data_IF_111077990882
#
_entry.id   IF_111077990882
#
_cell.length_a   1.000
_cell.length_b   1.000
_cell.length_c   1.000
_cell.angle_alpha   90.00
_cell.angle_beta   90.00
_cell.angle_gamma   90.00
#
_symmetry.space_group_name_H-M   'P 1'
#
loop_
_entity.id
_entity.type
_entity.pdbx_description
1 polymer ?
#
# COMPACT_ATOMS: atom_id res chain seq x y z
N UNK A 1 -1.19 -4.04 26.32
CA UNK A 1 -1.27 -2.48 26.87
C UNK A 1 -2.91 -2.10 26.43
N UNK A 2 -3.73 -1.87 27.61
CA UNK A 2 -5.34 -1.75 27.36
C UNK A 2 -5.65 -0.46 26.52
N UNK A 3 -6.58 -0.78 26.38
CA UNK A 3 -6.99 0.96 25.48
C UNK A 3 -7.43 1.81 26.15
N UNK A 4 -6.82 3.15 26.23
CA UNK A 4 -7.15 4.42 26.81
C UNK A 4 -8.35 5.25 26.40
N UNK A 5 -8.48 5.10 24.83
CA UNK A 5 -9.65 5.90 24.19
C UNK A 5 -10.71 4.95 23.53
N UNK A 6 -11.71 5.16 23.64
CA UNK A 6 -13.11 4.16 22.95
C UNK A 6 -14.12 5.69 22.46
N UNK A 7 -14.76 5.56 21.23
CA UNK A 7 -14.93 6.25 20.85
C UNK A 7 -15.83 5.29 19.87
N UNK A 8 -17.14 5.70 19.62
CA UNK A 8 -18.54 4.68 18.36
C UNK A 8 -18.65 6.03 17.66
N UNK A 9 -17.85 6.00 16.31
CA UNK A 9 -18.29 6.81 15.41
C UNK A 9 -19.02 5.46 14.30
N UNK A 10 -20.37 6.00 13.77
CA UNK A 10 -21.52 5.33 13.17
C UNK A 10 -21.66 3.76 14.01
N UNK A 11 -21.40 3.17 13.19
CA UNK A 11 -21.06 1.29 14.23
C UNK A 11 -19.95 0.94 14.13
N UNK A 12 -18.71 1.65 13.72
CA UNK A 12 -17.33 1.20 14.15
C UNK A 12 -16.59 1.63 15.56
N UNK A 13 -16.41 0.83 16.28
CA UNK A 13 -15.74 0.98 17.91
C UNK A 13 -14.85 1.49 17.85
N UNK A 14 -13.91 2.62 18.15
CA UNK A 14 -12.57 2.81 18.21
C UNK A 14 -11.97 3.17 19.21
N UNK A 15 -11.29 1.69 19.49
CA UNK A 15 -10.62 1.74 20.75
C UNK A 15 -9.19 1.44 20.72
N UNK A 16 -8.28 2.59 21.41
CA UNK A 16 -6.60 2.32 21.13
C UNK A 16 -6.12 3.29 22.14
N UNK A 17 -5.15 2.72 22.68
CA UNK A 17 -4.04 3.27 23.62
C UNK A 17 -3.85 4.95 22.67
N UNK A 18 -4.34 5.88 23.46
CA UNK A 18 -3.65 7.23 23.06
C UNK A 18 -2.95 7.50 24.05
N UNK A 19 -2.22 7.70 25.18
CA UNK A 19 -1.38 7.92 25.68
C UNK A 19 0.16 7.99 25.39
N UNK A 20 0.56 8.40 24.04
CA UNK A 20 1.78 8.21 23.74
C UNK A 20 3.16 8.52 24.23
N UNK A 21 3.16 9.73 24.96
CA UNK A 21 4.08 9.61 26.13
C UNK A 21 4.31 8.40 27.07
N UNK A 22 3.48 7.52 26.94
CA UNK A 22 4.13 6.53 27.75
C UNK A 22 4.51 5.57 27.16
N UNK A 23 4.41 5.49 25.53
CA UNK A 23 5.45 4.65 24.42
C UNK A 23 6.60 4.80 24.04
N UNK A 24 7.20 6.28 25.15
CA UNK A 24 8.62 6.73 24.83
C UNK A 24 9.41 5.48 24.61
N UNK A 25 10.21 5.45 23.90
CA UNK A 25 11.61 4.22 23.93
C UNK A 25 10.98 2.66 23.60
N UNK A 26 9.25 3.31 22.68
CA UNK A 26 8.66 1.52 22.65
C UNK A 26 9.87 1.21 21.38
N UNK A 27 9.88 1.68 20.49
CA UNK A 27 10.83 0.94 19.48
C UNK A 27 12.52 1.11 19.80
N UNK A 28 13.03 1.85 20.59
CA UNK A 28 14.71 2.11 21.39
C UNK A 28 15.12 0.67 21.03
N UNK A 29 14.68 -0.65 20.87
CA UNK A 29 15.53 -1.99 20.47
C UNK A 29 15.72 -1.82 19.38
N UNK A 30 15.44 -1.49 18.22
CA UNK A 30 15.63 -1.42 16.70
C UNK A 30 16.73 -0.45 16.72
N UNK A 31 17.96 -0.92 16.39
CA UNK A 31 19.02 0.01 15.80
C UNK A 31 19.25 -0.06 14.48
N UNK A 32 17.98 -0.27 13.88
CA UNK A 32 18.14 -0.10 12.05
C UNK A 32 18.17 1.33 11.85
N UNK A 33 19.28 2.06 10.96
CA UNK A 33 19.08 3.78 10.67
C UNK A 33 17.90 3.39 9.82
N UNK A 34 17.74 5.01 8.84
CA UNK A 34 16.16 5.29 8.56
C UNK A 34 16.80 5.06 7.02
N UNK A 35 17.92 4.76 6.54
CA UNK A 35 18.13 4.24 5.56
C UNK A 35 17.70 2.21 5.46
N UNK A 36 18.36 1.73 6.59
CA UNK A 36 18.28 0.82 6.62
C UNK A 36 16.55 0.16 6.34
N UNK A 37 16.46 0.29 7.38
CA UNK A 37 14.25 0.87 7.87
C UNK A 37 13.70 0.99 6.19
N UNK A 38 13.90 2.06 5.36
CA UNK A 38 13.63 2.58 4.14
C UNK A 38 13.86 1.39 3.27
N UNK A 39 15.03 0.81 2.97
CA UNK A 39 15.30 -0.31 2.29
C UNK A 39 14.38 -1.53 2.89
N UNK A 40 14.34 -1.53 4.00
CA UNK A 40 13.45 -2.99 4.46
C UNK A 40 12.03 -2.52 3.84
N UNK A 41 11.71 -1.47 3.78
CA UNK A 41 10.26 -1.02 3.24
C UNK A 41 9.93 -1.55 2.10
N UNK A 42 10.57 -0.98 1.17
CA UNK A 42 10.79 -1.34 -0.21
C UNK A 42 10.92 -2.86 -0.57
N UNK A 43 11.91 -3.01 0.02
CA UNK A 43 11.85 -5.02 0.31
C UNK A 43 11.15 -5.64 0.32
N UNK A 44 10.27 -5.43 1.37
CA UNK A 44 9.31 -6.19 1.80
C UNK A 44 8.30 -6.03 0.53
N UNK A 45 7.67 -5.10 0.18
CA UNK A 45 6.47 -4.78 -0.55
C UNK A 45 7.06 -5.25 -1.96
N UNK A 46 8.46 -5.74 -2.17
CA UNK A 46 8.81 -5.90 -3.49
C UNK A 46 8.45 -7.13 -3.34
N UNK A 47 9.54 -8.14 -2.73
CA UNK A 47 9.52 -9.44 -2.57
C UNK A 47 9.35 -10.66 -1.16
N UNK A 48 8.64 -10.03 0.12
CA UNK A 48 8.05 -10.54 0.78
C UNK A 48 6.49 -10.68 1.04
N UNK A 49 6.03 -9.89 0.87
CA UNK A 49 4.99 -9.72 0.74
C UNK A 49 3.80 -10.75 0.15
N UNK A 50 2.95 -11.55 0.51
CA UNK A 50 2.20 -12.30 -0.45
C UNK A 50 0.31 -11.80 -0.49
N UNK A 51 1.04 -10.90 -1.76
CA UNK A 51 -0.03 -10.48 -2.43
C UNK A 51 -1.40 -11.65 -3.14
N UNK A 52 -1.11 -12.81 -2.67
CA UNK A 52 -2.67 -13.48 -2.42
C UNK A 52 -2.86 -14.20 -1.08
N UNK A 53 -2.20 -13.75 -0.62
CA UNK A 53 -2.54 -14.66 1.06
C UNK A 53 -2.83 -13.41 2.18
N UNK A 54 -1.87 -12.63 2.47
CA UNK A 54 -1.79 -11.47 3.42
C UNK A 54 -2.35 -10.22 3.08
N UNK A 55 -3.00 -9.80 4.44
CA UNK A 55 -3.41 -8.62 4.80
C UNK A 55 -2.61 -7.76 5.71
N UNK A 56 -2.23 -6.72 5.51
CA UNK A 56 -1.77 -5.82 6.45
C UNK A 56 -2.89 -5.65 7.40
N UNK A 57 -2.74 -5.26 8.91
CA UNK A 57 -3.51 -4.89 9.69
C UNK A 57 -2.08 -4.30 10.50
N UNK A 58 -3.13 -3.01 10.98
CA UNK A 58 -2.07 -2.14 12.02
C UNK A 58 -2.71 -2.38 13.08
N UNK A 59 -4.29 -2.55 13.57
CA UNK A 59 -4.97 -2.70 14.64
C UNK A 59 -4.21 -3.78 14.93
N UNK A 60 -3.70 -5.50 14.15
CA UNK A 60 -3.28 -6.36 15.12
C UNK A 60 -1.73 -6.19 15.57
N UNK A 61 -1.27 -5.56 14.79
CA UNK A 61 0.43 -5.24 14.40
C UNK A 61 0.83 -6.48 14.20
N UNK A 62 0.11 -7.11 12.98
CA UNK A 62 0.14 -8.63 12.56
C UNK A 62 -0.32 -8.61 11.23
N UNK A 63 0.34 -9.64 10.47
CA UNK A 63 0.03 -10.10 9.47
C UNK A 63 -1.21 -11.00 9.47
N UNK A 64 -2.65 -10.22 8.92
CA UNK A 64 -3.78 -11.41 8.99
C UNK A 64 -4.19 -12.59 7.22
N UNK A 65 -4.91 -13.37 7.29
CA UNK A 65 -5.02 -14.48 6.39
C UNK A 65 -6.50 -13.68 5.31
N UNK A 66 -6.31 -13.56 4.44
CA UNK A 66 -7.47 -13.01 3.43
C UNK A 66 -8.49 -13.77 3.37
N UNK A 67 -8.11 -15.38 3.66
CA UNK A 67 -9.31 -16.23 4.12
C UNK A 67 -10.28 -15.91 5.18
N UNK A 68 -9.30 -15.55 6.31
CA UNK A 68 -9.93 -15.20 7.87
C UNK A 68 -10.85 -13.83 7.51
N UNK A 69 -10.42 -12.94 6.58
CA UNK A 69 -11.09 -11.68 6.26
C UNK A 69 -12.66 -11.82 4.64
N UNK A 70 -12.38 -13.02 4.22
CA UNK A 70 -13.16 -13.65 3.08
C UNK A 70 -12.82 -11.92 1.89
N UNK A 71 -11.49 -11.64 2.06
CA UNK A 71 -11.22 -10.94 0.87
C UNK A 71 -10.18 -11.60 -0.04
N UNK A 72 -10.43 -12.80 -0.16
CA UNK A 72 -9.69 -13.91 -1.46
C UNK A 72 -10.57 -14.18 -2.40
N UNK A 73 -11.32 -13.73 -2.90
CA UNK A 73 -12.38 -12.97 -4.12
C UNK A 73 -12.87 -12.10 -4.67
N UNK A 74 -13.58 -11.63 -5.76
CA UNK A 74 -14.15 -10.52 -5.74
C UNK A 74 -15.28 -9.86 -5.61
N UNK A 75 -15.79 -9.11 -4.52
CA UNK A 75 -16.97 -8.49 -3.97
C UNK A 75 -17.48 -7.70 -4.48
N UNK A 76 -18.38 -7.79 -5.42
CA UNK A 76 -19.16 -6.59 -6.35
C UNK A 76 -17.66 -6.03 -7.02
N UNK A 77 -17.69 -4.71 -7.11
CA UNK A 77 -16.68 -3.89 -8.01
C UNK A 77 -15.04 -4.05 -7.33
N UNK A 78 -14.80 -4.51 -5.75
CA UNK A 78 -13.92 -4.24 -4.53
C UNK A 78 -13.21 -5.67 -4.82
N UNK A 79 -11.77 -5.52 -5.86
CA UNK A 79 -10.75 -5.94 -5.98
C UNK A 79 -9.32 -5.97 -4.90
N UNK A 80 -9.42 -7.33 -4.00
CA UNK A 80 -8.53 -7.26 -2.88
C UNK A 80 -6.50 -7.96 -3.71
N UNK A 81 -6.21 -6.68 -3.91
CA UNK A 81 -4.96 -7.49 -4.56
C UNK A 81 -4.17 -7.11 -3.88
N UNK A 82 -4.39 -5.83 -3.05
CA UNK A 82 -3.28 -5.74 -2.02
C UNK A 82 -3.79 -5.21 -0.87
N UNK A 83 -4.00 -5.82 0.25
CA UNK A 83 -5.17 -5.84 1.33
C UNK A 83 -4.44 -5.00 2.30
N UNK A 84 -5.16 -3.96 3.05
CA UNK A 84 -4.75 -3.21 4.29
C UNK A 84 -6.10 -2.74 4.86
N UNK A 85 -5.96 -3.29 5.75
CA UNK A 85 -7.26 -3.77 6.29
C UNK A 85 -7.21 -1.79 7.55
N UNK A 86 -8.45 -0.79 7.10
CA UNK A 86 -8.49 0.03 8.25
C UNK A 86 -8.63 -0.49 9.79
N UNK A 87 -7.97 0.18 10.58
CA UNK A 87 -7.65 -0.08 11.45
C UNK A 87 -9.15 0.07 12.54
N UNK A 88 -10.43 0.22 12.20
CA UNK A 88 -11.93 1.05 12.76
C UNK A 88 -12.71 0.69 12.10
N UNK A 89 -12.76 0.85 10.34
CA UNK A 89 -14.03 0.08 9.82
C UNK A 89 -13.38 -1.30 8.74
N UNK A 90 -13.35 -2.59 9.87
CA UNK A 90 -12.65 -3.95 9.76
C UNK A 90 -12.35 -4.49 8.34
N UNK A 91 -14.12 -4.47 8.36
CA UNK A 91 -14.29 -4.69 6.53
C UNK A 91 -14.20 -3.84 5.83
N UNK A 92 -13.46 -2.99 5.76
CA UNK A 92 -12.82 -1.99 4.72
C UNK A 92 -11.33 -2.47 4.19
N UNK A 93 -11.03 -3.09 2.31
CA UNK A 93 -9.75 -2.82 2.58
C UNK A 93 -9.60 -1.30 1.64
N UNK A 94 -8.25 -0.88 2.34
CA UNK A 94 -8.00 0.32 1.34
C UNK A 94 -7.31 -0.21 0.30
N UNK A 95 -6.92 -0.64 -0.23
CA UNK A 95 -6.38 -1.13 -1.59
C UNK A 95 -7.17 -1.83 -2.30
N UNK A 96 -8.97 -1.80 -1.81
CA UNK A 96 -9.99 -2.04 -3.14
C UNK A 96 -9.76 -0.90 -4.45
N UNK A 97 -9.49 0.09 -4.43
CA UNK A 97 -8.72 1.19 -5.31
C UNK A 97 -7.59 0.22 -6.75
N UNK A 98 -6.99 -0.54 -6.10
CA UNK A 98 -6.17 -0.63 -6.91
C UNK A 98 -6.77 -2.50 -8.19
N UNK A 99 -6.79 -1.62 -9.13
CA UNK A 99 -7.24 -2.49 -10.54
C UNK A 99 -5.65 -3.53 -10.94
N UNK A 100 -6.46 -4.30 -11.75
CA UNK A 100 -4.86 -5.27 -12.61
C UNK A 100 -3.82 -4.97 -13.25
N UNK A 101 -3.78 -3.72 -13.64
CA UNK A 101 -3.09 -3.14 -14.13
C UNK A 101 -2.16 -2.08 -13.36
N UNK A 102 -3.16 -1.41 -12.36
CA UNK A 102 -2.13 -0.81 -11.29
C UNK A 102 -1.20 -1.45 -10.37
N UNK A 103 -1.60 -2.41 -9.58
CA UNK A 103 -1.20 -3.60 -9.02
C UNK A 103 0.26 -3.30 -9.41
N UNK A 104 0.39 -3.83 -11.03
CA UNK A 104 1.34 -4.17 -11.62
C UNK A 104 2.71 -3.18 -11.62
N UNK A 105 1.74 -1.77 -11.85
CA UNK A 105 2.59 -0.47 -11.75
C UNK A 105 3.30 -0.44 -10.21
N UNK A 106 2.49 -0.68 -9.41
CA UNK A 106 3.01 -1.21 -7.93
C UNK A 106 3.86 -1.57 -7.43
N UNK A 107 3.86 -2.97 -8.33
CA UNK A 107 4.96 -3.85 -7.65
C UNK A 107 6.22 -3.40 -8.62
N UNK A 108 5.98 -3.45 -9.59
CA UNK A 108 7.40 -2.77 -10.85
C UNK A 108 7.93 -1.62 -9.79
N UNK A 109 7.33 -0.57 -9.22
CA UNK A 109 7.66 0.14 -8.75
C UNK A 109 8.08 0.43 -7.11
N UNK A 110 7.89 -0.74 -6.33
CA UNK A 110 8.74 -1.29 -5.30
C UNK A 110 9.73 -1.99 -5.73
N UNK A 111 9.60 -3.09 -6.86
CA UNK A 111 11.16 -3.10 -7.42
C UNK A 111 12.14 -2.32 -8.02
N UNK A 112 11.63 -1.36 -8.49
CA UNK A 112 12.61 -0.16 -8.65
C UNK A 112 13.36 0.37 -7.40
N UNK A 113 12.58 1.11 -6.49
CA UNK A 113 12.59 1.68 -5.57
C UNK A 113 13.64 0.65 -4.48
N UNK A 114 13.38 -0.75 -4.32
CA UNK A 114 14.12 -1.83 -3.74
C UNK A 114 15.68 -1.90 -4.38
N UNK A 115 15.82 -1.96 -5.53
CA UNK A 115 16.90 -1.90 -6.38
C UNK A 115 17.71 -0.92 -6.08
N UNK A 116 17.09 0.32 -6.04
CA UNK A 116 17.90 1.46 -6.04
C UNK A 116 18.73 1.90 -4.85
N UNK A 117 17.70 1.54 -3.55
CA UNK A 117 18.11 1.54 -2.33
C UNK A 117 19.39 0.49 -2.20
N UNK A 118 19.56 -0.87 -3.00
CA UNK A 118 20.23 -1.70 -2.92
C UNK A 118 21.70 -0.99 -3.47
N UNK A 119 21.80 -0.70 -4.80
CA UNK A 119 22.79 -0.80 -5.66
C UNK A 119 22.73 0.51 -6.33
N UNK A 120 22.03 1.72 -6.10
CA UNK A 120 22.75 2.42 -6.62
C UNK A 120 23.69 3.46 -5.81
N UNK A 121 24.29 3.96 -6.35
CA UNK A 121 25.24 4.99 -5.69
C UNK A 121 25.47 6.16 -4.98
N UNK A 122 23.84 6.53 -5.98
CA UNK A 122 23.18 8.12 -5.26
C UNK A 122 21.66 7.66 -4.75
N UNK A 123 21.49 6.72 -3.99
CA UNK A 123 19.98 6.39 -4.13
C UNK A 123 18.51 7.60 -3.61
N UNK A 124 19.21 8.51 -3.15
CA UNK A 124 18.76 9.45 -2.47
C UNK A 124 17.88 10.30 -3.65
N UNK A 125 18.70 10.46 -4.71
CA UNK A 125 18.48 11.06 -5.78
C UNK A 125 17.60 10.29 -6.82
N UNK A 126 18.20 9.07 -7.00
CA UNK A 126 17.29 7.93 -7.79
C UNK A 126 16.07 7.43 -7.99
N UNK A 127 15.69 7.44 -5.98
CA UNK A 127 14.80 7.00 -5.69
C UNK A 127 13.17 7.81 -5.84
N UNK A 128 13.52 8.98 -6.12
CA UNK A 128 12.56 10.88 -5.99
C UNK A 128 12.55 11.45 -7.36
N UNK A 129 13.33 10.95 -8.45
CA UNK A 129 13.48 10.87 -9.76
C UNK A 129 11.91 11.10 -10.60
N UNK A 130 11.27 12.04 -10.55
CA UNK A 130 9.94 12.35 -11.28
C UNK A 130 9.48 11.50 -12.15
N UNK A 131 8.05 10.63 -12.28
CA UNK A 131 8.25 9.52 -12.75
C UNK A 131 7.47 10.04 -14.52
N UNK A 132 8.04 10.32 -15.85
CA UNK A 132 7.62 10.57 -16.76
C UNK A 132 6.57 9.73 -17.45
N UNK A 133 5.16 10.16 -18.14
CA UNK A 133 4.65 9.18 -18.84
C UNK A 133 5.18 8.66 -20.12
N UNK A 134 5.14 7.51 -20.43
CA UNK A 134 5.88 7.62 -22.04
C UNK A 134 4.75 8.40 -23.19
N UNK A 135 5.58 8.89 -23.66
CA UNK A 135 5.18 9.50 -25.10
C UNK A 135 4.10 8.55 -25.54
N UNK A 136 2.90 8.79 -25.84
CA UNK A 136 1.93 7.85 -26.75
C UNK A 136 2.20 8.03 -27.71
N UNK A 137 2.29 6.90 -28.80
CA UNK A 137 2.41 6.87 -30.38
C UNK A 137 1.24 7.23 -30.72
N UNK A 138 2.22 8.34 -31.92
CA UNK A 138 1.12 8.82 -32.58
C UNK A 138 -0.32 8.18 -33.68
N UNK A 139 0.12 7.07 -33.37
CA UNK A 139 -0.88 5.67 -34.18
C UNK A 139 -2.22 6.08 -32.87
N UNK A 140 -2.27 5.97 -31.86
CA UNK A 140 -3.46 6.47 -30.99
C UNK A 140 -4.39 7.58 -31.09
N UNK A 141 -3.37 8.48 -31.15
CA UNK A 141 -3.84 10.06 -31.48
C UNK A 141 -4.85 10.71 -32.37
N UNK A 142 -4.70 9.88 -33.29
CA UNK A 142 -5.64 9.73 -34.30
C UNK A 142 -6.99 9.16 -34.21
N UNK A 143 -6.89 7.87 -33.21
CA UNK A 143 -8.33 7.23 -33.08
C UNK A 143 -9.04 7.97 -31.92
N UNK A 144 -8.32 8.59 -31.22
CA UNK A 144 -8.81 9.40 -30.05
C UNK A 144 -9.43 10.73 -30.76
N UNK A 145 -9.25 11.15 -31.25
CA UNK A 145 -9.58 12.79 -31.85
C UNK A 145 -10.74 12.02 -33.06
N UNK A 146 -11.07 10.93 -34.12
CA UNK A 146 -11.90 10.68 -34.56
C UNK A 146 -13.18 10.29 -33.71
N UNK A 147 -12.83 8.94 -32.47
CA UNK A 147 -14.09 8.83 -31.87
C UNK A 147 -14.95 10.10 -30.89
N UNK A 148 -14.15 11.50 -31.09
CA UNK A 148 -14.69 12.46 -30.44
C UNK A 148 -15.59 13.29 -31.56
N UNK A 149 -15.54 13.36 -32.78
CA UNK A 149 -15.80 13.64 -33.93
C UNK A 149 -17.25 13.07 -34.14
N UNK A 150 -17.82 11.74 -33.64
CA UNK A 150 -19.16 11.17 -34.41
C UNK A 150 -19.81 10.95 -32.97
N UNK A 151 -19.81 12.14 -31.92
CA UNK A 151 -20.40 12.36 -31.17
C UNK A 151 -21.03 13.81 -30.45
N UNK A 152 -21.34 14.12 -32.26
CA UNK A 152 -22.08 15.12 -32.17
C UNK A 152 -23.27 15.44 -33.15
#
# INVERSE_FOLDING_TARGET
MEATYYVTVDENNCAYFDEVDKLNNYGAHNKDTVSRLLWAFFHYWAYEHDYTRDVISIRTGRIISKERKDWTRRVGNDRHLICIEDPFETSHDLGRVVDKFTIKILREEFERAANILQFDANPSVTLFEPYVPPSMPSLIQEEMVGATEFAL
#
